data_IF_601918967393
#
_entry.id   IF_601918967393
#
_cell.length_a   1.000
_cell.length_b   1.000
_cell.length_c   1.000
_cell.angle_alpha   90.00
_cell.angle_beta   90.00
_cell.angle_gamma   90.00
#
_symmetry.space_group_name_H-M   'P 1'
#
loop_
_entity.id
_entity.type
_entity.pdbx_description
1 polymer ?
#
# COMPACT_ATOMS: atom_id res chain seq x y z
N UNK A 1 -29.33 -36.17 11.92
CA UNK A 1 -28.46 -36.04 12.54
C UNK A 1 -27.06 -36.45 11.64
N UNK A 2 -26.15 -35.61 11.86
CA UNK A 2 -25.05 -35.65 11.14
C UNK A 2 -24.81 -34.68 9.85
N UNK A 3 -24.76 -33.39 10.83
CA UNK A 3 -24.06 -32.16 10.64
C UNK A 3 -22.42 -32.36 10.68
N UNK A 4 -21.70 -32.12 10.46
CA UNK A 4 -19.49 -32.12 10.53
C UNK A 4 -19.30 -32.80 9.63
N UNK A 5 -18.97 -32.60 8.38
CA UNK A 5 -17.68 -32.54 8.44
C UNK A 5 -16.93 -32.00 7.29
N UNK A 6 -17.09 -30.93 6.58
CA UNK A 6 -16.35 -30.45 5.11
C UNK A 6 -15.94 -28.94 6.22
N UNK A 7 -14.91 -28.66 7.00
CA UNK A 7 -14.53 -27.36 7.08
C UNK A 7 -13.39 -27.02 6.06
N UNK A 8 -13.50 -26.60 4.68
CA UNK A 8 -12.66 -26.32 4.08
C UNK A 8 -11.64 -25.25 4.79
N UNK A 9 -10.85 -25.58 4.87
CA UNK A 9 -9.52 -24.50 5.53
C UNK A 9 -9.13 -23.85 4.36
N UNK A 10 -9.97 -23.29 3.62
CA UNK A 10 -9.53 -21.85 2.56
C UNK A 10 -8.83 -20.63 3.84
N UNK A 11 -8.11 -20.81 3.60
CA UNK A 11 -6.96 -19.69 3.95
C UNK A 11 -7.09 -18.60 2.69
N UNK A 12 -7.90 -17.80 2.79
CA UNK A 12 -8.46 -16.89 1.83
C UNK A 12 -7.11 -15.66 1.98
N UNK A 13 -6.35 -15.50 2.18
CA UNK A 13 -5.17 -14.61 2.14
C UNK A 13 -5.45 -13.80 1.31
N UNK A 14 -6.31 -12.50 1.30
CA UNK A 14 -7.46 -11.79 0.87
C UNK A 14 -5.23 -10.86 0.35
N UNK A 15 -5.82 -10.08 -0.47
CA UNK A 15 -4.29 -9.07 -0.60
C UNK A 15 -4.52 -7.91 0.26
N UNK A 16 -5.16 -7.52 1.02
CA UNK A 16 -5.42 -6.86 2.05
C UNK A 16 -4.62 -7.48 3.56
N UNK A 17 -4.61 -8.78 3.65
CA UNK A 17 -4.62 -9.46 4.78
C UNK A 17 -2.55 -9.38 4.16
N UNK A 18 -2.45 -9.81 3.33
CA UNK A 18 -0.75 -10.17 2.52
C UNK A 18 -0.17 -8.77 3.00
N UNK A 19 -0.39 -7.93 2.39
CA UNK A 19 -0.44 -6.09 2.43
C UNK A 19 -0.32 -5.57 3.85
N UNK A 20 -1.55 -5.50 4.99
CA UNK A 20 -1.52 -5.63 6.02
C UNK A 20 -0.60 -6.25 7.28
N UNK A 21 0.28 -7.26 6.93
CA UNK A 21 0.64 -8.47 7.85
C UNK A 21 2.09 -7.96 7.01
N UNK A 22 2.63 -6.87 5.93
CA UNK A 22 3.96 -7.05 5.79
C UNK A 22 4.49 -6.01 6.51
N UNK A 23 6.10 -6.43 7.00
CA UNK A 23 7.28 -5.45 7.34
C UNK A 23 7.61 -4.20 6.77
N UNK A 24 6.97 -4.00 5.90
CA UNK A 24 7.69 -3.22 5.49
C UNK A 24 6.41 -1.80 5.46
N UNK A 25 6.09 -1.06 5.26
CA UNK A 25 5.54 0.19 4.88
C UNK A 25 4.80 0.56 3.73
N UNK A 26 3.82 0.06 3.57
CA UNK A 26 3.27 0.48 2.15
C UNK A 26 2.43 1.27 2.18
N UNK A 27 2.10 1.87 1.39
CA UNK A 27 0.97 3.08 1.27
C UNK A 27 0.71 3.57 -0.34
N UNK A 28 -0.36 3.67 -0.79
CA UNK A 28 -0.41 4.32 -2.18
C UNK A 28 -1.77 5.56 -2.28
N UNK A 29 -1.16 6.44 -3.15
CA UNK A 29 -2.24 7.44 -3.35
C UNK A 29 -2.26 7.65 -4.58
N UNK A 30 -3.04 8.47 -5.30
CA UNK A 30 -4.22 8.66 -5.90
C UNK A 30 -4.50 10.55 -6.42
N UNK A 31 -4.12 10.89 -7.32
CA UNK A 31 -4.21 12.90 -7.56
C UNK A 31 -3.35 12.92 -5.82
N UNK A 32 -2.43 12.88 -5.89
CA UNK A 32 -1.12 13.20 -4.24
C UNK A 32 -2.37 13.13 -3.36
N UNK A 33 -3.51 12.17 -3.06
CA UNK A 33 -4.16 11.89 -2.06
C UNK A 33 -3.95 10.85 -0.96
N UNK A 34 -3.93 10.30 0.15
CA UNK A 34 -3.48 8.80 0.10
C UNK A 34 -4.80 8.42 0.30
N UNK A 35 -5.02 7.11 -0.16
CA UNK A 35 -6.37 6.05 -0.53
C UNK A 35 -6.00 4.36 0.07
N UNK A 36 -4.61 4.57 0.61
CA UNK A 36 -4.36 3.13 1.39
C UNK A 36 -2.87 2.95 2.01
N UNK A 37 -3.20 2.73 3.23
CA UNK A 37 -1.65 2.26 4.20
C UNK A 37 -2.16 1.57 4.88
N UNK A 38 -0.78 0.52 4.93
CA UNK A 38 -0.91 -0.75 5.68
C UNK A 38 -0.62 -0.20 7.24
N UNK A 39 -0.40 -1.15 8.53
CA UNK A 39 -0.50 -0.79 9.73
C UNK A 39 0.98 -0.39 9.81
N UNK A 40 1.94 -0.81 9.29
CA UNK A 40 3.45 -0.70 9.05
C UNK A 40 3.70 0.66 8.66
N UNK A 41 2.99 1.42 7.67
CA UNK A 41 3.06 2.60 6.96
C UNK A 41 2.21 3.69 7.91
N UNK A 42 1.15 3.16 9.30
CA UNK A 42 0.51 4.29 9.84
C UNK A 42 1.82 4.25 10.85
N UNK A 43 2.03 3.43 11.14
CA UNK A 43 3.28 3.69 12.07
C UNK A 43 4.85 4.40 12.00
N UNK A 44 5.05 4.06 10.20
CA UNK A 44 6.02 4.99 10.11
C UNK A 44 5.71 6.33 10.05
N UNK A 45 3.95 6.86 9.59
CA UNK A 45 3.81 8.23 9.41
C UNK A 45 3.46 9.08 11.19
N UNK A 46 3.89 8.06 12.03
CA UNK A 46 3.37 8.48 13.20
C UNK A 46 1.75 8.92 13.28
N UNK A 47 0.64 7.91 12.87
CA UNK A 47 -0.59 8.55 12.88
C UNK A 47 -1.59 7.43 13.94
N UNK A 48 -2.40 7.44 14.34
CA UNK A 48 -2.75 6.60 15.44
C UNK A 48 -4.12 6.02 14.93
N UNK A 49 -4.79 6.34 13.85
CA UNK A 49 -6.14 5.84 13.17
C UNK A 49 -5.63 5.80 11.76
N UNK A 50 -6.18 4.95 10.81
CA UNK A 50 -6.15 5.02 9.46
C UNK A 50 -6.65 6.68 9.03
N UNK A 51 -7.93 7.01 9.30
CA UNK A 51 -8.22 8.70 8.97
C UNK A 51 -7.32 9.64 9.20
N UNK A 52 -6.04 9.51 10.06
CA UNK A 52 -4.89 10.59 10.25
C UNK A 52 -4.12 10.50 8.78
N UNK A 53 -4.21 9.94 8.12
CA UNK A 53 -3.29 9.78 6.84
C UNK A 53 -4.17 9.34 5.66
N UNK A 54 -5.17 8.55 5.71
CA UNK A 54 -6.56 8.48 4.62
C UNK A 54 -7.16 9.70 4.09
N UNK A 55 -7.36 9.98 2.85
CA UNK A 55 -7.59 11.42 2.71
C UNK A 55 -6.90 12.57 2.45
N UNK A 56 -5.48 12.24 3.31
CA UNK A 56 -4.85 13.40 3.06
C UNK A 56 -3.32 13.58 2.17
N UNK A 57 -2.94 14.54 1.76
CA UNK A 57 -2.27 14.97 0.61
C UNK A 57 -0.79 14.20 1.57
N UNK A 58 -0.69 13.36 -0.03
CA UNK A 58 1.10 12.69 0.77
C UNK A 58 2.23 14.09 1.09
N UNK A 59 2.67 14.99 -0.01
CA UNK A 59 2.85 16.25 0.77
C UNK A 59 2.76 16.96 2.40
N UNK A 60 1.72 16.30 2.76
CA UNK A 60 1.58 17.13 4.26
C UNK A 60 2.19 15.95 5.20
N UNK A 61 3.00 14.65 4.63
CA UNK A 61 4.01 13.94 5.65
C UNK A 61 5.72 14.08 4.76
N UNK A 62 5.86 14.71 3.92
CA UNK A 62 6.94 15.27 3.47
C UNK A 62 7.21 16.66 3.93
N UNK A 63 8.90 16.92 4.76
CA UNK A 63 9.17 18.50 4.47
C UNK A 63 9.19 19.65 3.28
N UNK A 64 8.85 20.63 3.21
CA UNK A 64 8.53 21.74 1.85
C UNK A 64 9.32 21.41 1.15
N UNK A 65 10.78 21.51 1.45
CA UNK A 65 11.96 21.35 0.33
C UNK A 65 12.03 19.70 -0.44
N UNK A 66 11.41 18.43 0.27
CA UNK A 66 11.29 17.74 -0.71
C UNK A 66 10.10 17.03 -1.55
N UNK A 67 9.01 18.04 -1.39
CA UNK A 67 7.81 18.58 -2.22
C UNK A 67 8.32 18.29 -3.97
N UNK A 68 9.29 19.41 -4.44
CA UNK A 68 10.08 19.15 -5.81
C UNK A 68 10.48 17.84 -6.03
N UNK A 69 11.68 17.25 -5.10
CA UNK A 69 12.06 16.13 -5.50
C UNK A 69 11.13 14.81 -5.56
N UNK A 70 10.19 14.33 -4.81
CA UNK A 70 9.14 13.48 -4.91
C UNK A 70 8.73 13.56 -6.26
N UNK A 71 7.69 14.89 -7.05
CA UNK A 71 7.71 15.51 -8.08
C UNK A 71 8.08 15.01 -9.17
N UNK A 72 9.09 15.51 -9.19
CA UNK A 72 10.31 15.18 -10.18
C UNK A 72 10.39 13.07 -10.30
N UNK A 73 10.49 12.64 -9.10
CA UNK A 73 10.34 11.29 -8.93
C UNK A 73 9.49 10.29 -9.70
N UNK A 74 8.02 11.17 -9.79
CA UNK A 74 6.97 10.86 -9.68
C UNK A 74 6.70 10.99 -11.45
N UNK A 75 7.58 12.20 -12.06
CA UNK A 75 7.30 12.18 -13.66
C UNK A 75 8.21 11.36 -13.89
N UNK A 76 9.11 10.92 -13.68
CA UNK A 76 10.15 10.23 -14.14
C UNK A 76 9.45 8.70 -14.52
N UNK A 77 8.92 8.32 -12.99
CA UNK A 77 8.56 7.06 -13.33
C UNK A 77 7.13 6.84 -14.08
N UNK A 78 6.19 7.92 -14.71
CA UNK A 78 5.10 7.90 -15.24
C UNK A 78 5.66 8.15 -17.09
N UNK A 79 6.65 9.05 -16.97
CA UNK A 79 7.25 8.77 -18.30
C UNK A 79 7.98 7.98 -18.96
N UNK A 80 8.14 6.84 -18.04
CA UNK A 80 8.88 5.53 -18.38
C UNK A 80 7.87 4.09 -18.04
N UNK A 81 6.50 3.89 -18.87
CA UNK A 81 5.98 3.14 -18.43
C UNK A 81 6.38 1.91 -18.83
N UNK A 82 7.79 1.47 -18.73
CA UNK A 82 8.55 0.11 -18.48
C UNK A 82 9.34 0.15 -17.51
N UNK A 83 8.81 -0.80 -16.22
CA UNK A 83 9.36 -1.57 -15.03
C UNK A 83 8.82 -1.64 -13.82
N UNK A 84 8.10 -0.70 -13.58
CA UNK A 84 7.40 -1.27 -12.32
C UNK A 84 5.81 -1.37 -11.72
N UNK A 85 5.70 -2.99 -11.74
CA UNK A 85 5.09 -3.43 -11.29
C UNK A 85 6.31 -4.30 -10.39
N UNK A 86 6.30 -3.98 -9.25
CA UNK A 86 7.63 -4.99 -8.25
C UNK A 86 5.92 -5.46 -7.72
N UNK A 87 6.40 -7.34 -7.39
CA UNK A 87 6.39 -8.16 -6.22
C UNK A 87 5.41 -8.73 -7.33
N UNK A 88 4.73 -8.90 -8.21
CA UNK A 88 4.25 -10.15 -8.94
C UNK A 88 4.51 -9.90 -10.21
N UNK A 89 6.13 -10.41 -10.64
CA UNK A 89 6.58 -11.00 -12.21
C UNK A 89 6.24 -12.40 -11.55
N UNK A 90 4.83 -12.53 -12.58
CA UNK A 90 3.89 -14.21 -12.50
C UNK A 90 5.22 -15.00 -13.12
N UNK A 91 5.26 -16.12 -12.05
CA UNK A 91 6.06 -17.56 -12.01
C UNK A 91 5.25 -17.52 -13.38
N UNK A 92 6.54 -18.15 -14.21
CA UNK A 92 5.66 -18.58 -15.78
C UNK A 92 5.18 -19.64 -15.58
N UNK A 93 4.13 -20.35 -15.96
CA UNK A 93 2.86 -21.24 -16.26
C UNK A 93 3.41 -22.94 -16.00
#
# INVERSE_FOLDING_TARGET
MNTDCLKQHTVHNSFKDIVDLSPEAIFVYVDETIVFANTTALSLLKATRPDDVIGRSVYSFLQPKSHNELRKVISLVLEIPKSYISSEDKIIA
#
